data_IF_181920764548
#
_entry.id   IF_181920764548
#
_cell.length_a   1.000
_cell.length_b   1.000
_cell.length_c   1.000
_cell.angle_alpha   90.00
_cell.angle_beta   90.00
_cell.angle_gamma   90.00
#
_symmetry.space_group_name_H-M   'P 1'
#
loop_
_entity.id
_entity.type
_entity.pdbx_description
1 polymer ?
#
# COMPACT_ATOMS: atom_id res chain seq x y z
N UNK A 1 -46.36 -20.34 2.63
CA UNK A 1 -45.29 -20.62 2.19
C UNK A 1 -43.95 -19.61 2.30
N UNK A 2 -42.83 -20.00 2.39
CA UNK A 2 -41.88 -19.73 3.54
C UNK A 2 -40.97 -18.77 2.84
N UNK A 3 -41.08 -17.28 3.72
CA UNK A 3 -39.67 -16.59 3.94
C UNK A 3 -38.86 -16.80 2.76
N UNK A 4 -38.90 -15.46 2.54
CA UNK A 4 -37.20 -14.77 1.77
C UNK A 4 -36.28 -14.81 2.86
N UNK A 5 -35.29 -15.77 3.83
CA UNK A 5 -34.10 -15.79 3.76
C UNK A 5 -33.26 -15.14 3.39
N UNK A 6 -32.77 -13.75 2.96
CA UNK A 6 -32.29 -13.13 2.32
C UNK A 6 -30.57 -13.65 3.09
N UNK A 7 -30.11 -14.55 2.85
CA UNK A 7 -28.44 -14.98 3.23
C UNK A 7 -27.59 -13.86 3.79
N UNK A 8 -27.59 -13.04 5.25
CA UNK A 8 -26.67 -12.25 5.34
C UNK A 8 -25.73 -11.99 4.73
N UNK A 9 -25.28 -11.23 3.71
CA UNK A 9 -23.70 -10.63 2.68
C UNK A 9 -23.44 -10.25 3.91
N UNK A 10 -22.51 -11.26 4.44
CA UNK A 10 -21.07 -11.15 5.19
C UNK A 10 -20.72 -9.49 4.91
N UNK A 11 -20.49 -8.86 5.67
CA UNK A 11 -19.69 -7.37 5.61
C UNK A 11 -18.65 -7.16 4.79
N UNK A 12 -18.78 -6.55 3.77
CA UNK A 12 -17.23 -7.24 2.89
C UNK A 12 -15.91 -6.27 3.67
N UNK A 13 -15.07 -7.62 4.28
CA UNK A 13 -14.40 -6.75 5.06
C UNK A 13 -13.07 -6.94 3.58
N UNK A 14 -13.17 -5.34 3.95
CA UNK A 14 -11.45 -4.86 2.43
C UNK A 14 -10.46 -5.84 2.95
N UNK A 15 -10.29 -6.78 2.31
CA UNK A 15 -8.71 -7.58 1.85
C UNK A 15 -7.85 -6.66 1.49
N UNK A 16 -7.06 -5.57 1.87
CA UNK A 16 -6.15 -5.03 1.32
C UNK A 16 -4.87 -5.83 0.81
N UNK A 17 -4.76 -5.29 -0.38
CA UNK A 17 -4.02 -6.24 -1.18
C UNK A 17 -2.76 -6.71 -1.23
N UNK A 18 -2.18 -7.78 -0.26
CA UNK A 18 -1.21 -8.55 -0.27
C UNK A 18 0.43 -7.44 0.12
N UNK A 19 0.25 -6.45 0.67
CA UNK A 19 1.53 -5.84 1.14
C UNK A 19 1.71 -5.80 2.07
N UNK A 20 2.90 -6.76 2.58
CA UNK A 20 3.22 -7.06 3.94
C UNK A 20 3.34 -6.12 4.86
N UNK A 21 3.84 -4.68 4.79
CA UNK A 21 3.60 -3.39 5.58
C UNK A 21 2.33 -3.10 5.84
N UNK A 22 1.02 -3.42 5.10
CA UNK A 22 -0.20 -2.80 5.08
C UNK A 22 -0.58 -3.67 6.04
N UNK A 23 -0.13 -4.87 6.23
CA UNK A 23 -1.20 -5.82 7.03
C UNK A 23 -1.66 -5.77 8.27
N UNK A 24 -0.71 -4.96 8.84
CA UNK A 24 -0.65 -4.56 10.87
C UNK A 24 -0.53 -3.09 10.39
N UNK A 25 -1.34 -2.33 11.34
CA UNK A 25 -1.52 -0.94 11.40
C UNK A 25 -0.13 -0.17 11.86
N UNK A 26 0.20 -0.72 13.17
CA UNK A 26 1.15 -0.23 13.86
C UNK A 26 2.24 -0.36 12.87
N UNK A 27 2.81 -1.50 12.15
CA UNK A 27 4.29 -1.94 11.29
C UNK A 27 3.80 -0.42 10.24
N UNK A 28 2.63 -0.52 9.60
CA UNK A 28 2.56 0.38 8.35
C UNK A 28 2.95 1.97 9.14
N UNK A 29 1.85 2.46 10.02
CA UNK A 29 2.28 3.42 10.54
C UNK A 29 3.82 3.77 10.27
N UNK A 30 4.48 3.20 11.48
CA UNK A 30 6.08 3.06 11.76
C UNK A 30 7.05 3.09 10.41
N UNK A 31 7.11 2.13 9.44
CA UNK A 31 7.18 2.29 8.06
C UNK A 31 7.01 3.89 7.18
N UNK A 32 5.88 4.13 6.99
CA UNK A 32 5.10 5.08 6.53
C UNK A 32 6.70 6.73 7.46
N UNK A 33 6.05 6.69 8.11
CA UNK A 33 6.96 7.37 9.15
C UNK A 33 8.73 7.56 8.56
N UNK A 34 9.42 6.21 8.81
CA UNK A 34 10.55 6.20 8.03
C UNK A 34 11.06 6.60 6.45
N UNK A 35 9.94 6.07 6.17
CA UNK A 35 10.09 6.65 4.43
C UNK A 35 9.43 8.13 4.35
N UNK A 36 9.04 9.17 5.42
CA UNK A 36 8.94 10.33 4.79
C UNK A 36 10.19 10.87 5.15
N UNK A 37 11.54 10.15 5.38
CA UNK A 37 12.55 10.61 5.39
C UNK A 37 13.30 9.86 4.18
N UNK A 38 13.31 9.11 3.64
CA UNK A 38 14.05 9.02 2.48
C UNK A 38 14.58 9.87 1.71
N UNK A 39 15.26 10.04 1.14
CA UNK A 39 16.14 10.69 0.81
C UNK A 39 16.47 12.50 1.06
N UNK A 40 16.01 12.24 2.31
CA UNK A 40 16.55 13.49 3.51
C UNK A 40 18.01 13.66 3.45
N UNK A 41 18.57 14.49 3.62
CA UNK A 41 19.97 14.91 4.06
C UNK A 41 20.59 14.58 5.40
N UNK A 42 21.29 13.77 5.56
CA UNK A 42 21.98 13.48 7.14
C UNK A 42 23.48 14.01 7.02
N UNK A 43 23.61 15.23 7.84
CA UNK A 43 25.25 15.27 7.97
C UNK A 43 26.19 14.78 8.98
N UNK A 44 26.88 13.97 8.50
CA UNK A 44 27.76 12.78 8.84
C UNK A 44 29.06 13.92 9.38
N UNK A 45 29.33 14.88 9.21
CA UNK A 45 30.58 15.77 9.41
C UNK A 45 30.75 16.75 7.93
N UNK A 46 31.92 17.99 8.27
CA UNK A 46 32.52 18.59 7.52
C UNK A 46 32.13 17.79 6.00
N UNK A 47 31.20 18.54 4.95
CA UNK A 47 31.54 18.31 3.66
C UNK A 47 30.96 16.98 3.25
N UNK A 48 30.59 15.96 4.43
CA UNK A 48 29.63 14.92 4.25
C UNK A 48 27.96 15.17 4.28
N UNK A 49 27.52 15.03 3.32
CA UNK A 49 25.89 14.37 3.34
C UNK A 49 25.90 13.17 2.61
N UNK A 50 24.94 12.31 3.64
CA UNK A 50 24.29 10.96 3.13
C UNK A 50 23.07 11.41 3.00
N UNK A 51 22.61 10.66 2.08
CA UNK A 51 20.50 10.67 1.72
C UNK A 51 20.01 9.68 2.22
N UNK A 52 18.98 9.56 3.31
CA UNK A 52 18.61 8.26 3.35
C UNK A 52 18.20 7.41 2.35
N UNK A 53 18.78 6.18 2.77
CA UNK A 53 18.25 4.77 1.93
C UNK A 53 17.18 3.93 2.25
N UNK A 54 16.96 3.31 1.61
CA UNK A 54 15.94 2.12 1.83
C UNK A 54 16.76 0.90 3.03
N UNK A 55 17.99 0.92 2.63
CA UNK A 55 18.52 0.08 3.63
C UNK A 55 18.87 0.67 4.73
N UNK A 56 19.01 2.23 5.14
CA UNK A 56 18.72 2.78 6.28
C UNK A 56 17.99 2.46 6.98
N UNK A 57 16.74 2.68 6.84
CA UNK A 57 15.17 2.34 7.21
C UNK A 57 15.34 1.34 7.48
N UNK A 58 15.78 0.11 6.94
CA UNK A 58 15.12 -1.62 7.17
C UNK A 58 16.52 -1.89 8.46
N UNK A 59 17.71 -1.04 8.56
CA UNK A 59 18.36 -1.36 9.53
C UNK A 59 17.68 -0.60 10.62
N UNK A 60 16.96 0.20 10.66
CA UNK A 60 16.32 1.10 11.63
C UNK A 60 15.08 -0.21 12.05
N UNK A 61 14.47 -0.77 11.25
CA UNK A 61 13.50 -1.44 11.65
C UNK A 61 14.17 -3.21 11.98
N UNK A 62 15.32 -3.04 12.05
CA UNK A 62 15.75 -4.86 12.73
C UNK A 62 15.49 -4.93 13.74
N UNK A 63 15.57 -4.23 14.91
CA UNK A 63 14.76 -4.53 16.04
C UNK A 63 13.60 -5.28 15.89
N UNK A 64 12.66 -4.62 15.02
CA UNK A 64 10.80 -4.51 14.96
C UNK A 64 11.17 -6.67 14.43
N UNK A 65 11.87 -6.66 13.10
CA UNK A 65 12.01 -7.35 12.40
C UNK A 65 12.90 -8.48 13.38
N UNK A 66 13.70 -8.91 14.27
CA UNK A 66 14.50 -9.48 15.08
C UNK A 66 13.45 -10.40 15.98
N UNK A 67 11.89 -9.51 16.35
CA UNK A 67 10.56 -10.27 16.99
C UNK A 67 9.90 -11.09 15.71
N UNK A 68 9.50 -10.41 14.72
CA UNK A 68 9.01 -11.42 13.87
C UNK A 68 9.36 -12.64 13.12
N UNK A 69 8.04 -13.14 12.76
CA UNK A 69 8.31 -14.68 12.63
C UNK A 69 9.42 -14.46 10.65
N UNK A 70 10.22 -15.19 10.36
CA UNK A 70 10.62 -14.99 8.99
C UNK A 70 9.66 -14.60 7.67
N UNK A 71 8.48 -15.00 7.88
CA UNK A 71 7.32 -14.84 6.35
C UNK A 71 6.40 -13.23 7.29
N UNK A 72 6.84 -12.81 7.81
CA UNK A 72 6.43 -11.19 8.15
C UNK A 72 7.24 -10.38 8.33
N UNK A 73 9.13 -10.35 8.73
CA UNK A 73 9.66 -9.52 8.33
C UNK A 73 9.55 -9.09 7.02
N UNK A 74 9.74 -7.67 7.06
CA UNK A 74 9.58 -6.91 6.34
C UNK A 74 11.36 -6.92 5.61
N UNK A 75 11.03 -7.25 4.46
CA UNK A 75 12.69 -7.19 3.68
C UNK A 75 12.57 -5.76 3.02
N UNK A 76 13.84 -5.57 2.64
CA UNK A 76 14.38 -4.79 1.43
C UNK A 76 12.84 -4.76 0.25
N UNK A 77 13.02 -6.12 -0.43
CA UNK A 77 11.57 -5.42 -1.49
C UNK A 77 10.84 -5.42 -0.90
N UNK A 78 10.32 -5.58 0.46
CA UNK A 78 8.81 -5.22 0.52
C UNK A 78 8.58 -4.00 1.26
N UNK A 79 9.44 -3.73 1.63
CA UNK A 79 9.57 -1.57 2.09
C UNK A 79 9.37 -1.35 0.43
N UNK A 80 10.30 -1.93 -0.23
CA UNK A 80 10.75 -1.38 -1.45
C UNK A 80 9.25 -1.11 -2.27
N UNK A 81 8.50 -2.10 -2.40
CA UNK A 81 7.28 -2.51 -2.67
C UNK A 81 6.26 -1.70 -2.53
N UNK A 82 6.41 -1.43 -1.15
CA UNK A 82 5.32 -0.83 -0.38
C UNK A 82 5.52 1.04 -0.73
N UNK A 83 6.26 1.37 -0.49
CA UNK A 83 7.21 2.61 -1.14
C UNK A 83 6.50 3.05 -2.34
N UNK A 84 6.54 2.15 -3.53
CA UNK A 84 6.37 2.42 -4.82
C UNK A 84 5.02 2.88 -4.87
N UNK A 85 4.10 1.54 -4.28
CA UNK A 85 2.62 1.53 -4.43
C UNK A 85 1.42 2.37 -3.65
N UNK A 86 2.12 2.60 -2.45
CA UNK A 86 1.39 3.02 -0.92
C UNK A 86 2.12 4.24 -0.43
N UNK A 87 3.05 4.83 -0.72
CA UNK A 87 3.83 6.07 -0.15
C UNK A 87 4.13 6.82 -1.25
N UNK A 88 4.76 6.89 -2.39
CA UNK A 88 5.02 7.56 -3.13
C UNK A 88 2.97 8.28 -4.07
N UNK A 89 3.23 9.80 -3.85
CA UNK A 89 2.27 10.04 -4.88
C UNK A 89 1.29 9.43 -5.55
N UNK A 90 2.02 9.56 -6.86
CA UNK A 90 1.44 8.31 -7.57
C UNK A 90 1.09 7.60 -6.96
N UNK A 91 1.68 6.63 -6.48
CA UNK A 91 1.42 5.33 -5.59
C UNK A 91 -0.16 5.53 -5.17
N UNK A 92 -0.20 6.68 -3.96
CA UNK A 92 -1.23 6.78 -3.56
C UNK A 92 -2.60 7.30 -4.69
N UNK A 93 -2.17 8.09 -5.69
CA UNK A 93 -3.02 8.30 -6.77
C UNK A 93 -3.57 6.86 -8.14
N UNK A 94 -2.91 6.42 -7.66
CA UNK A 94 -3.12 4.85 -8.66
C UNK A 94 -3.76 4.25 -7.99
N UNK A 95 -3.90 4.17 -6.32
CA UNK A 95 -4.89 3.31 -5.76
C UNK A 95 -5.93 3.87 -5.72
N UNK A 96 -5.68 5.25 -5.25
CA UNK A 96 -7.42 5.69 -5.57
C UNK A 96 -7.72 5.98 -6.66
N UNK A 97 -7.12 5.69 -7.59
CA UNK A 97 -8.06 5.97 -9.08
C UNK A 97 -8.39 4.52 -9.08
N UNK A 98 -8.13 3.45 -9.04
CA UNK A 98 -8.38 1.85 -9.17
C UNK A 98 -9.52 1.52 -8.51
N UNK A 99 -9.59 2.43 -7.24
CA UNK A 99 -10.75 2.16 -6.14
C UNK A 99 -11.81 2.80 -6.70
N UNK A 100 -11.70 4.41 -7.31
CA UNK A 100 -13.01 4.54 -8.17
C UNK A 100 -12.94 4.16 -9.32
N UNK A 101 -12.35 3.29 -10.42
CA UNK A 101 -12.41 2.63 -11.39
C UNK A 101 -13.65 1.56 -11.06
N UNK A 102 -13.08 0.86 -9.81
CA UNK A 102 -13.79 -0.18 -9.27
C UNK A 102 -15.09 0.05 -8.66
N UNK A 103 -15.29 0.93 -8.73
CA UNK A 103 -16.74 1.62 -7.88
C UNK A 103 -17.61 2.26 -8.93
N UNK A 104 -16.84 2.74 -9.88
CA UNK A 104 -17.67 3.49 -11.04
C UNK A 104 -18.16 2.06 -11.88
N UNK A 105 -17.21 1.27 -12.10
CA UNK A 105 -17.56 -0.09 -12.41
C UNK A 105 -18.73 -0.92 -12.10
N UNK A 106 -18.95 -1.04 -10.64
CA UNK A 106 -20.31 -1.26 -9.80
C UNK A 106 -21.36 -1.01 -10.26
N UNK A 107 -20.82 0.69 -10.36
CA UNK A 107 -22.44 1.47 -10.46
C UNK A 107 -23.19 1.54 -11.73
N UNK A 108 -21.94 1.26 -13.07
CA UNK A 108 -22.54 1.17 -14.47
C UNK A 108 -22.75 -0.76 -14.62
N UNK A 109 -22.66 -1.49 -14.06
CA UNK A 109 -23.05 -3.05 -13.89
C UNK A 109 -21.93 -3.69 -14.82
N UNK A 110 -20.76 -3.17 -15.04
CA UNK A 110 -19.21 -3.18 -15.60
C UNK A 110 -18.57 -4.10 -15.40
N UNK A 111 -17.62 -4.74 -15.92
CA UNK A 111 -15.60 -5.20 -15.38
C UNK A 111 -15.36 -3.80 -15.42
N UNK A 112 -14.49 -3.54 -14.97
CA UNK A 112 -13.11 -2.19 -14.60
C UNK A 112 -12.75 -2.24 -15.68
N UNK A 113 -12.48 -3.58 -16.81
CA UNK A 113 -12.04 -3.61 -18.15
C UNK A 113 -12.71 -2.57 -19.25
N UNK A 114 -14.00 -3.15 -18.96
CA UNK A 114 -15.63 -3.05 -19.55
C UNK A 114 -15.40 -1.23 -19.34
N UNK A 115 -15.37 -0.65 -18.55
CA UNK A 115 -15.84 0.57 -18.00
C UNK A 115 -14.57 1.43 -18.72
N UNK A 116 -13.49 0.99 -18.62
CA UNK A 116 -11.95 1.37 -18.92
C UNK A 116 -12.06 1.88 -20.27
N UNK A 117 -12.71 0.89 -20.98
CA UNK A 117 -13.04 1.02 -22.73
C UNK A 117 -14.15 1.60 -23.19
N UNK A 118 -14.95 1.79 -22.61
CA UNK A 118 -15.85 2.76 -22.28
C UNK A 118 -15.70 4.33 -22.24
N UNK A 119 -14.85 4.76 -21.25
CA UNK A 119 -14.06 5.79 -21.12
C UNK A 119 -13.37 6.62 -22.46
N UNK A 120 -12.73 5.50 -22.55
CA UNK A 120 -11.59 5.51 -23.82
C UNK A 120 -12.32 5.80 -24.99
N UNK A 121 -13.26 5.57 -24.99
CA UNK A 121 -14.44 6.09 -26.33
C UNK A 121 -14.74 7.25 -26.41
N UNK A 122 -15.02 7.50 -24.96
CA UNK A 122 -16.01 8.97 -25.24
C UNK A 122 -15.05 10.56 -24.68
N UNK A 123 -13.52 10.06 -24.98
CA UNK A 123 -12.43 11.52 -25.52
C UNK A 123 -11.88 11.68 -26.80
#
# INVERSE_FOLDING_TARGET
LLTTEGVPRKAYEPREPRCRVCRDEAIRVLVNQLLDWRGAPILLGPGKVHAVTYTDILHDLEPLNARLDKKTKISYHSLRAHAERHHSAAGRAAYWESRIQKKLAELYGLTVEAYRALMARSD
#
